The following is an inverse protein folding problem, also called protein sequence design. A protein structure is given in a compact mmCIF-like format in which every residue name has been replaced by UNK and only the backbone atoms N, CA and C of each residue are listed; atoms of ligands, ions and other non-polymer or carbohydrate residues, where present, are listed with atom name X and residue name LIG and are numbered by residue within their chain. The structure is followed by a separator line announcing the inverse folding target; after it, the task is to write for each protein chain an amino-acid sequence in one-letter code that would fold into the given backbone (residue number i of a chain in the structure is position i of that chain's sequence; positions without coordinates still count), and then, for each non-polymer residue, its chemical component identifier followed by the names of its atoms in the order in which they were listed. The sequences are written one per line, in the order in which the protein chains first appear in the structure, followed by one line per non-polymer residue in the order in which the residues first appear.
data_IF_402829935846
#
_entry.id   IF_402829935846
#
_cell.length_a   1.000
_cell.length_b   1.000
_cell.length_c   1.000
_cell.angle_alpha   90.00
_cell.angle_beta   90.00
_cell.angle_gamma   90.00
#
_symmetry.space_group_name_H-M   'P 1'
#
loop_
_entity.id
_entity.type
_entity.pdbx_description
1 polymer ?
#
# COMPACT_ATOMS: atom_id res chain seq x y z
N UNK A 1 12.10 11.00 -17.99
CA UNK A 1 12.93 10.83 -19.21
C UNK A 1 12.21 9.66 -20.31
N UNK A 2 12.09 8.80 -19.86
CA UNK A 2 11.51 7.77 -20.56
C UNK A 2 10.10 7.84 -21.24
N UNK A 3 9.50 8.71 -20.41
CA UNK A 3 7.63 8.49 -20.14
C UNK A 3 6.96 7.16 -20.79
N UNK A 4 5.94 7.05 -22.09
CA UNK A 4 5.72 5.69 -22.61
C UNK A 4 6.42 4.34 -22.65
N UNK A 5 7.87 5.16 -22.85
CA UNK A 5 8.98 3.62 -22.37
C UNK A 5 9.13 3.34 -21.23
N UNK A 6 9.10 3.94 -20.74
CA UNK A 6 9.79 3.75 -19.65
C UNK A 6 8.99 2.06 -18.35
N UNK A 7 9.71 1.71 -17.48
CA UNK A 7 9.78 0.69 -16.92
C UNK A 7 8.45 0.47 -16.05
N UNK A 8 8.28 1.79 -15.94
CA UNK A 8 6.94 1.06 -14.88
C UNK A 8 6.90 2.83 -14.97
N UNK A 9 5.51 3.14 -14.44
CA UNK A 9 4.45 4.57 -13.97
C UNK A 9 5.18 4.92 -12.47
N UNK A 10 5.84 4.60 -11.77
CA UNK A 10 6.39 4.66 -10.34
C UNK A 10 7.06 5.78 -10.17
N UNK A 11 7.42 6.99 -9.42
CA UNK A 11 7.66 7.94 -9.07
C UNK A 11 7.63 8.50 -7.86
N UNK A 12 6.84 8.83 -6.73
CA UNK A 12 6.67 9.07 -5.58
C UNK A 12 6.95 7.42 -4.82
N UNK A 13 7.70 6.69 -4.51
CA UNK A 13 7.76 5.39 -3.64
C UNK A 13 8.23 5.44 -2.03
N UNK A 14 8.20 4.37 -1.37
CA UNK A 14 8.81 4.16 -0.28
C UNK A 14 10.13 4.35 0.58
N UNK A 15 10.84 5.64 0.36
CA UNK A 15 12.02 5.69 0.81
C UNK A 15 12.08 5.65 2.04
N UNK A 16 10.79 6.30 3.00
CA UNK A 16 11.34 6.20 4.24
C UNK A 16 11.07 4.91 5.16
N UNK A 17 10.24 4.19 4.31
CA UNK A 17 10.07 3.08 5.37
C UNK A 17 11.13 1.94 5.06
N UNK A 18 11.50 1.96 3.96
CA UNK A 18 12.72 1.47 3.17
C UNK A 18 14.13 1.72 4.15
N UNK A 19 14.35 2.93 4.07
CA UNK A 19 15.09 3.67 5.66
C UNK A 19 15.18 2.70 6.41
N UNK A 20 13.96 3.03 7.73
CA UNK A 20 13.95 2.28 8.73
C UNK A 20 13.84 0.80 8.53
N UNK A 21 13.60 0.20 7.42
CA UNK A 21 13.99 -1.44 7.35
C UNK A 21 15.14 -1.66 7.33
N UNK A 22 15.69 -0.37 6.56
CA UNK A 22 17.73 -0.87 7.05
C UNK A 22 18.26 -0.89 7.99
N UNK A 23 17.67 0.24 8.53
CA UNK A 23 18.36 0.75 10.02
C UNK A 23 17.81 -0.40 11.09
N UNK A 24 16.68 -1.19 10.88
CA UNK A 24 16.01 -2.56 11.24
C UNK A 24 17.36 -3.62 11.19
N UNK A 25 17.52 -4.23 9.89
CA UNK A 25 18.62 -4.61 9.95
C UNK A 25 19.91 -4.65 10.10
N UNK A 26 20.47 -3.11 10.17
CA UNK A 26 21.69 -2.67 10.54
C UNK A 26 21.93 -2.66 12.29
N UNK A 27 21.17 -2.54 12.68
CA UNK A 27 21.31 -2.50 14.61
C UNK A 27 21.12 -4.00 14.83
N UNK A 28 20.21 -5.00 14.30
CA UNK A 28 19.90 -6.44 14.09
C UNK A 28 20.85 -7.14 13.94
N UNK A 29 21.68 -6.69 12.78
CA UNK A 29 22.32 -7.48 11.52
C UNK A 29 22.27 -9.24 11.67
N UNK A 30 23.13 -10.04 11.38
CA UNK A 30 22.96 -11.35 10.57
C UNK A 30 22.53 -11.80 11.94
N UNK A 31 22.80 -11.71 12.98
CA UNK A 31 22.77 -12.68 14.78
C UNK A 31 21.97 -11.91 14.80
N UNK A 32 20.98 -11.25 14.81
CA UNK A 32 19.98 -10.24 15.78
C UNK A 32 18.70 -10.98 14.85
N UNK A 33 18.89 -10.65 13.50
CA UNK A 33 17.65 -11.17 12.67
C UNK A 33 17.61 -12.89 12.49
N UNK A 34 18.66 -13.45 12.27
CA UNK A 34 18.63 -14.90 12.80
C UNK A 34 17.70 -15.07 13.99
N UNK A 35 18.07 -14.89 15.09
CA UNK A 35 17.28 -15.13 16.45
C UNK A 35 15.81 -14.55 16.64
N UNK A 36 15.93 -13.37 16.12
CA UNK A 36 14.31 -13.20 15.83
C UNK A 36 13.35 -14.41 14.90
N UNK A 37 14.18 -14.26 13.75
CA UNK A 37 13.04 -15.71 12.71
C UNK A 37 13.26 -16.77 13.84
N UNK A 38 14.43 -17.02 14.43
CA UNK A 38 14.47 -18.70 15.61
C UNK A 38 13.00 -18.42 16.03
N UNK A 39 13.20 -17.49 17.13
CA UNK A 39 12.15 -17.51 18.27
C UNK A 39 10.90 -17.26 17.08
N UNK A 40 10.82 -16.38 16.28
CA UNK A 40 8.95 -16.70 15.79
C UNK A 40 8.67 -18.31 15.11
N UNK A 41 9.71 -18.91 14.73
CA UNK A 41 9.70 -19.91 14.06
C UNK A 41 9.75 -21.06 15.24
N UNK A 42 10.26 -20.94 16.68
CA UNK A 42 9.68 -21.85 17.96
C UNK A 42 8.27 -21.40 18.30
N UNK A 43 8.05 -20.54 18.27
CA UNK A 43 6.04 -19.95 18.85
C UNK A 43 5.48 -20.86 17.88
N UNK A 44 5.64 -20.52 16.22
CA UNK A 44 4.93 -21.72 15.31
C UNK A 44 4.84 -23.23 15.62
N UNK A 45 5.73 -23.53 15.99
CA UNK A 45 6.05 -24.91 16.38
C UNK A 45 5.23 -25.08 17.34
N UNK A 46 5.75 -24.58 19.00
CA UNK A 46 4.77 -24.97 19.84
C UNK A 46 3.53 -24.90 19.51
N UNK A 47 2.77 -23.44 19.00
CA UNK A 47 1.31 -23.67 18.41
C UNK A 47 1.02 -24.34 17.62
N UNK A 48 2.24 -25.25 16.31
CA UNK A 48 1.70 -26.65 15.67
C UNK A 48 1.51 -27.88 17.39
N UNK A 49 2.31 -27.89 18.01
CA UNK A 49 2.30 -29.12 18.57
C UNK A 49 1.28 -28.81 19.49
N UNK A 50 1.04 -28.13 20.25
CA UNK A 50 -0.39 -27.71 20.90
C UNK A 50 -1.80 -27.71 19.98
N UNK A 51 -1.70 -27.26 19.31
CA UNK A 51 -3.03 -27.81 18.47
C UNK A 51 -3.03 -28.98 17.75
N UNK A 52 -1.66 -29.99 17.83
CA UNK A 52 -2.02 -31.28 17.81
C UNK A 52 -2.53 -31.96 18.33
N UNK A 53 -1.95 -31.62 20.31
CA UNK A 53 -2.57 -31.94 21.34
C UNK A 53 -3.78 -31.89 21.57
N UNK A 54 -4.59 -30.69 20.95
CA UNK A 54 -5.98 -30.83 21.00
C UNK A 54 -6.77 -31.65 19.81
N UNK A 55 -5.94 -32.40 19.10
CA UNK A 55 -6.81 -33.16 18.17
C UNK A 55 -6.96 -32.18 16.83
N UNK A 56 -6.30 -31.01 16.48
CA UNK A 56 -6.33 -30.63 14.93
C UNK A 56 -5.29 -31.00 14.44
N UNK A 57 -5.82 -32.06 12.85
CA UNK A 57 -4.89 -31.65 11.68
C UNK A 57 -4.20 -30.52 11.45
N UNK A 58 -3.14 -30.36 11.44
CA UNK A 58 -2.05 -29.73 10.31
C UNK A 58 -2.25 -29.68 9.20
N UNK A 59 -2.79 -28.66 8.18
CA UNK A 59 -2.69 -28.64 6.90
C UNK A 59 -1.46 -28.98 5.88
N UNK A 60 -0.52 -28.25 6.52
CA UNK A 60 1.16 -28.31 5.97
C UNK A 60 1.67 -28.79 7.22
N UNK A 61 2.85 -29.60 7.25
CA UNK A 61 3.82 -30.29 7.88
C UNK A 61 5.12 -29.09 8.23
N UNK A 62 5.33 -28.29 6.80
CA UNK A 62 6.19 -27.48 6.79
C UNK A 62 5.79 -26.17 6.52
N UNK A 63 6.43 -25.15 7.73
CA UNK A 63 5.89 -23.62 7.88
C UNK A 63 6.70 -22.85 8.74
N UNK A 64 7.18 -21.67 8.38
CA UNK A 64 8.07 -20.97 9.00
C UNK A 64 6.96 -20.30 10.16
N UNK A 65 6.06 -19.19 10.28
CA UNK A 65 5.77 -18.04 11.04
C UNK A 65 4.10 -18.67 11.41
N UNK A 66 3.72 -19.12 10.29
CA UNK A 66 2.02 -19.85 10.18
C UNK A 66 1.65 -21.00 9.96
N UNK A 67 0.75 -21.50 10.48
CA UNK A 67 0.21 -22.74 11.04
C UNK A 67 -1.04 -22.73 10.62
N UNK A 68 -1.87 -24.04 9.71
CA UNK A 68 -3.28 -24.01 9.07
C UNK A 68 -3.53 -25.04 9.98
N UNK A 69 -4.74 -25.02 10.64
CA UNK A 69 -4.88 -26.13 11.36
C UNK A 69 -6.65 -26.80 10.36
N UNK A 70 -7.15 -27.96 10.37
CA UNK A 70 -8.28 -28.62 9.69
C UNK A 70 -9.02 -29.26 10.58
N UNK A 71 -10.03 -29.04 10.45
CA UNK A 71 -10.76 -29.83 11.50
C UNK A 71 -12.64 -29.51 11.09
N UNK A 72 -13.29 -30.22 11.86
CA UNK A 72 -15.24 -30.31 11.21
C UNK A 72 -15.39 -28.54 11.75
N UNK A 73 -16.28 -28.38 10.40
CA UNK A 73 -16.67 -26.86 10.06
C UNK A 73 -16.90 -26.48 11.83
N UNK A 74 -18.40 -27.16 12.43
CA UNK A 74 -18.88 -26.34 13.71
C UNK A 74 -17.62 -26.55 15.25
N UNK A 75 -16.35 -27.11 14.47
CA UNK A 75 -15.44 -26.81 15.72
C UNK A 75 -14.76 -25.76 15.20
N UNK A 76 -14.78 -25.22 14.14
CA UNK A 76 -14.33 -23.98 13.75
C UNK A 76 -15.04 -22.73 13.83
N UNK A 77 -16.28 -22.88 13.77
CA UNK A 77 -17.34 -21.85 14.22
C UNK A 77 -17.23 -21.66 15.91
N UNK A 78 -16.53 -22.71 16.79
CA UNK A 78 -16.52 -22.20 17.94
C UNK A 78 -15.20 -22.05 18.38
N UNK A 79 -14.11 -22.42 17.60
CA UNK A 79 -12.88 -21.47 17.94
C UNK A 79 -12.91 -20.16 17.37
N UNK A 80 -13.72 -19.98 16.50
CA UNK A 80 -14.28 -18.63 15.77
C UNK A 80 -14.76 -17.76 17.05
N UNK A 81 -15.50 -18.13 17.63
CA UNK A 81 -16.66 -17.60 18.71
C UNK A 81 -15.48 -17.03 19.91
N UNK A 82 -14.61 -18.15 20.36
CA UNK A 82 -13.73 -18.13 21.27
C UNK A 82 -12.91 -16.80 21.19
N UNK A 83 -12.12 -17.08 20.08
CA UNK A 83 -11.31 -16.27 19.10
C UNK A 83 -11.44 -15.03 19.06
N UNK A 84 -13.07 -14.37 19.18
CA UNK A 84 -13.61 -13.15 19.37
C UNK A 84 -13.82 -12.53 20.80
N UNK A 85 -14.05 -13.75 21.72
CA UNK A 85 -14.38 -13.35 23.06
C UNK A 85 -12.82 -12.93 23.87
N UNK A 86 -11.94 -13.79 22.94
CA UNK A 86 -10.09 -13.64 23.41
C UNK A 86 -9.58 -12.34 22.87
N UNK A 87 -10.29 -11.49 22.17
CA UNK A 87 -10.16 -10.60 21.18
C UNK A 87 -8.73 -10.60 20.57
N UNK A 88 -8.56 -11.89 19.48
CA UNK A 88 -7.96 -12.34 19.04
C UNK A 88 -8.25 -12.57 17.44
N UNK A 89 -7.72 -12.05 16.72
CA UNK A 89 -8.08 -12.45 15.21
C UNK A 89 -7.46 -13.33 14.88
N UNK A 90 -7.54 -14.36 13.95
CA UNK A 90 -7.24 -15.79 12.60
C UNK A 90 -8.00 -15.72 11.57
N UNK A 91 -6.81 -16.34 10.48
CA UNK A 91 -7.05 -15.75 9.03
C UNK A 91 -8.49 -17.15 9.03
N UNK A 92 -9.93 -16.59 8.30
CA UNK A 92 -10.58 -17.63 7.70
C UNK A 92 -10.55 -17.81 6.49
N UNK A 93 -10.38 -18.86 5.55
CA UNK A 93 -10.24 -18.65 4.25
C UNK A 93 -11.31 -18.38 3.71
N UNK A 94 -12.02 -17.94 2.86
CA UNK A 94 -13.13 -17.77 2.35
C UNK A 94 -13.74 -18.73 1.64
N UNK A 95 -12.83 -19.71 0.88
CA UNK A 95 -13.86 -20.98 0.21
C UNK A 95 -13.09 -22.23 1.12
N UNK A 96 -12.91 -22.29 2.25
CA UNK A 96 -13.36 -23.60 3.35
C UNK A 96 -14.02 -23.16 4.53
N UNK A 97 -14.19 -24.17 5.44
CA UNK A 97 -15.58 -24.16 6.13
C UNK A 97 -14.59 -24.98 7.43
N UNK A 98 -13.81 -26.01 7.13
CA UNK A 98 -13.47 -26.87 7.52
C UNK A 98 -11.53 -26.12 8.31
N UNK A 99 -11.16 -25.31 8.04
CA UNK A 99 -9.80 -24.59 8.22
C UNK A 99 -9.91 -23.44 8.86
N UNK A 100 -8.59 -22.92 9.17
CA UNK A 100 -8.18 -21.59 9.66
C UNK A 100 -7.19 -21.17 9.93
N UNK A 101 -6.19 -20.51 10.16
CA UNK A 101 -4.77 -20.29 9.89
C UNK A 101 -4.68 -19.18 10.99
N UNK A 102 -3.17 -19.05 11.83
CA UNK A 102 -2.68 -18.58 12.72
C UNK A 102 -1.53 -18.51 12.12
N UNK A 103 -0.86 -16.66 12.12
CA UNK A 103 0.67 -16.51 11.91
C UNK A 103 0.78 -15.69 13.29
N UNK A 104 2.18 -16.25 13.57
CA UNK A 104 2.85 -15.49 15.04
C UNK A 104 3.85 -14.78 14.27
N UNK A 105 4.44 -13.62 15.06
CA UNK A 105 5.18 -12.17 14.74
C UNK A 105 5.89 -12.35 16.08
N UNK A 106 6.81 -11.32 15.81
CA UNK A 106 8.18 -10.68 16.41
C UNK A 106 7.18 -10.58 18.36
N UNK A 107 6.10 -9.88 18.04
CA UNK A 107 5.56 -9.87 18.70
C UNK A 107 4.94 -10.75 20.11
N UNK A 108 4.89 -12.48 19.58
CA UNK A 108 4.49 -13.08 19.82
C UNK A 108 5.09 -13.51 20.92
N UNK A 109 4.81 -13.79 22.65
CA UNK A 109 5.01 -14.18 23.53
C UNK A 109 4.64 -15.81 23.87
N UNK A 110 4.85 -16.37 25.19
CA UNK A 110 5.11 -18.06 25.20
C UNK A 110 3.34 -17.62 26.07
N UNK A 111 3.21 -15.95 26.44
CA UNK A 111 1.27 -15.94 27.15
C UNK A 111 0.71 -15.56 26.08
N UNK A 112 1.28 -15.12 24.96
CA UNK A 112 0.01 -15.46 24.03
C UNK A 112 -0.24 -16.31 23.33
N UNK A 113 1.14 -17.86 22.94
CA UNK A 113 0.75 -18.87 22.67
C UNK A 113 -0.10 -19.71 24.05
N UNK A 114 -0.05 -19.56 25.14
CA UNK A 114 -1.30 -19.90 26.07
C UNK A 114 -2.06 -19.59 25.93
N UNK A 115 -3.07 -18.28 25.38
CA UNK A 115 -4.28 -17.89 24.68
C UNK A 115 -4.56 -18.58 23.89
N UNK A 116 -3.60 -18.47 22.76
CA UNK A 116 -4.42 -19.30 21.67
C UNK A 116 -4.28 -20.62 21.26
N UNK A 117 -3.46 -21.69 22.47
CA UNK A 117 -4.44 -23.01 22.95
C UNK A 117 -5.93 -23.10 23.65
N UNK A 118 -5.81 -21.75 24.11
CA UNK A 118 -6.99 -21.41 25.03
C UNK A 118 -8.03 -21.33 24.23
N UNK A 119 -8.02 -21.03 23.18
CA UNK A 119 -8.82 -20.46 21.82
C UNK A 119 -9.40 -21.61 21.62
N UNK A 120 -7.92 -22.33 20.69
CA UNK A 120 -8.14 -24.53 20.46
C UNK A 120 -9.04 -25.11 21.27
N UNK A 121 -8.47 -24.80 22.60
CA UNK A 121 -9.19 -25.56 23.58
C UNK A 121 -10.88 -26.27 23.79
N UNK A 122 -11.21 -26.93 23.56
CA UNK A 122 -12.93 -27.40 23.94
C UNK A 122 -13.49 -27.23 25.12
N UNK A 123 -12.71 -26.95 26.44
CA UNK A 123 -12.84 -26.99 27.60
C UNK A 123 -11.77 -26.23 28.41
N UNK A 124 -12.19 -25.80 29.35
CA UNK A 124 -11.30 -24.88 30.33
C UNK A 124 -10.53 -25.92 31.60
N UNK A 125 -10.96 -27.21 31.20
CA UNK A 125 -10.04 -28.09 31.99
C UNK A 125 -8.68 -28.86 31.16
N UNK A 126 -8.56 -28.25 30.35
CA UNK A 126 -7.65 -28.94 28.50
C UNK A 126 -6.55 -27.88 29.27
N UNK A 127 -5.52 -27.58 30.47
CA UNK A 127 -4.94 -26.77 30.45
C UNK A 127 -3.74 -27.68 29.77
N UNK A 128 -2.77 -27.01 28.74
CA UNK A 128 -1.87 -27.70 28.10
C UNK A 128 -0.69 -26.81 29.15
N UNK A 129 0.03 -27.67 29.85
CA UNK A 129 1.47 -27.03 30.01
C UNK A 129 2.67 -26.95 29.05
N UNK A 130 3.10 -25.54 28.67
CA UNK A 130 3.40 -24.74 27.55
C UNK A 130 5.22 -25.59 27.74
N UNK A 131 5.56 -26.12 28.99
CA UNK A 131 6.68 -26.89 29.53
C UNK A 131 6.96 -28.37 29.08
N UNK A 132 5.95 -28.88 29.58
CA UNK A 132 5.86 -30.48 28.80
C UNK A 132 5.54 -30.39 26.95
N UNK A 133 4.99 -29.18 26.55
CA UNK A 133 5.01 -29.59 25.13
C UNK A 133 6.66 -28.91 24.40
N UNK A 134 7.17 -27.92 25.39
CA UNK A 134 8.55 -27.58 25.44
C UNK A 134 9.44 -29.16 25.11
N UNK A 135 9.28 -29.39 26.21
CA UNK A 135 9.98 -31.11 26.50
C UNK A 135 10.08 -32.09 25.58
N UNK A 136 8.12 -32.23 24.71
CA UNK A 136 7.88 -33.13 24.10
C UNK A 136 8.69 -32.79 22.17
N UNK A 137 8.33 -31.48 22.22
CA UNK A 137 9.09 -30.73 20.99
C UNK A 137 10.77 -31.11 20.70
N UNK A 138 11.57 -31.07 22.15
CA UNK A 138 12.90 -31.24 22.50
C UNK A 138 12.98 -32.79 22.27
N UNK A 139 11.96 -33.63 22.87
CA UNK A 139 12.66 -34.91 23.00
C UNK A 139 12.11 -35.87 21.82
N UNK A 140 11.46 -34.82 20.69
CA UNK A 140 10.95 -35.35 19.28
C UNK A 140 11.83 -35.34 18.68
N UNK A 141 12.94 -34.58 18.75
CA UNK A 141 14.30 -34.36 17.30
C UNK A 141 15.00 -35.69 16.69
N UNK A 142 14.02 -36.81 17.30
CA UNK A 142 14.29 -38.42 16.08
C UNK A 142 13.02 -38.21 15.33
N UNK A 143 12.21 -38.09 15.43
CA UNK A 143 10.87 -38.57 14.84
C UNK A 143 9.88 -37.45 14.13
N UNK A 144 10.26 -36.75 13.41
CA UNK A 144 9.20 -36.06 12.43
C UNK A 144 8.86 -34.93 12.47
N UNK A 145 10.08 -33.86 12.58
CA UNK A 145 9.80 -32.23 12.84
C UNK A 145 9.24 -31.68 12.00
N UNK A 146 8.11 -30.66 12.40
CA UNK A 146 7.13 -30.02 11.53
C UNK A 146 7.90 -28.82 11.89
N UNK A 147 7.81 -28.21 10.59
CA UNK A 147 8.57 -26.66 10.58
C UNK A 147 9.72 -26.53 9.23
N UNK A 148 10.92 -25.91 9.55
CA UNK A 148 11.95 -25.72 7.82
C UNK A 148 12.65 -27.51 8.37
N UNK A 149 12.25 -28.08 7.40
CA UNK A 149 13.26 -28.96 6.80
C UNK A 149 14.62 -28.89 6.83
N UNK A 150 15.63 -29.74 7.58
CA UNK A 150 17.23 -29.73 7.35
C UNK A 150 17.81 -29.39 5.86
N UNK A 151 16.99 -29.67 4.83
CA UNK A 151 17.35 -29.34 3.11
C UNK A 151 16.63 -28.07 2.88
N UNK A 152 16.00 -27.63 3.91
CA UNK A 152 15.38 -26.09 3.38
C UNK A 152 16.11 -25.19 3.99
N UNK A 153 16.90 -25.79 5.15
CA UNK A 153 17.93 -24.44 6.12
C UNK A 153 18.88 -23.87 5.33
N UNK A 154 18.74 -22.76 5.03
CA UNK A 154 19.67 -21.39 4.76
C UNK A 154 21.14 -21.91 5.49
N UNK A 155 22.02 -22.38 4.43
CA UNK A 155 23.18 -22.20 4.79
C UNK A 155 24.76 -20.99 4.46
N UNK A 156 24.07 -20.13 3.94
CA UNK A 156 24.83 -19.03 3.22
C UNK A 156 24.59 -17.99 3.94
N UNK A 157 25.59 -17.18 4.26
CA UNK A 157 25.80 -16.09 5.03
C UNK A 157 24.99 -14.89 4.12
N UNK A 158 24.79 -13.60 4.86
CA UNK A 158 24.02 -12.53 4.59
C UNK A 158 24.84 -11.63 5.80
N UNK A 159 24.65 -9.98 4.76
CA UNK A 159 24.74 -8.85 6.10
C UNK A 159 25.99 -9.14 5.96
N UNK A 160 27.06 -9.65 5.66
CA UNK A 160 28.60 -9.27 6.16
C UNK A 160 29.01 -8.39 5.41
N UNK A 161 28.63 -7.43 4.71
CA UNK A 161 29.02 -5.70 4.95
C UNK A 161 29.54 -5.33 6.11
N UNK A 162 30.19 -4.88 6.74
CA UNK A 162 30.61 -4.06 7.70
C UNK A 162 29.55 -3.42 8.14
N UNK A 163 28.63 -2.66 7.22
CA UNK A 163 27.64 -1.69 7.69
C UNK A 163 26.43 -2.23 8.64
N UNK A 164 26.40 -3.39 8.46
CA UNK A 164 25.59 -4.54 9.06
C UNK A 164 26.23 -4.99 10.73
N UNK A 165 27.09 -4.85 10.96
CA UNK A 165 28.08 -5.14 12.02
C UNK A 165 28.28 -4.23 13.08
N UNK A 166 28.71 -2.93 12.49
CA UNK A 166 29.33 -1.91 13.36
C UNK A 166 28.63 -0.79 14.04
N UNK A 167 26.72 -1.19 13.97
CA UNK A 167 26.18 -0.26 14.83
C UNK A 167 25.26 -0.62 16.04
N UNK A 168 25.82 -1.76 17.14
CA UNK A 168 24.73 -2.34 17.69
C UNK A 168 24.43 -1.75 18.86
N UNK A 169 24.88 -1.04 19.02
CA UNK A 169 24.31 -0.38 20.65
C UNK A 169 23.63 0.68 20.19
N UNK A 170 22.82 1.18 20.92
CA UNK A 170 21.96 2.38 20.63
C UNK A 170 22.46 3.31 20.72
N UNK A 171 23.52 4.06 21.43
CA UNK A 171 24.81 5.18 21.04
C UNK A 171 25.40 5.02 19.66
N UNK A 172 25.93 4.03 19.16
CA UNK A 172 26.10 3.65 17.89
C UNK A 172 25.07 3.70 17.01
N UNK A 173 24.16 3.23 17.22
CA UNK A 173 23.25 3.66 16.13
C UNK A 173 22.42 5.27 16.12
N UNK A 174 22.43 5.71 16.98
CA UNK A 174 22.00 6.94 17.17
C UNK A 174 22.95 8.26 16.58
N UNK A 175 24.35 7.72 16.74
CA UNK A 175 25.54 8.45 16.33
C UNK A 175 25.44 8.31 14.44
N UNK A 176 25.39 7.15 14.60
CA UNK A 176 25.15 6.80 13.04
C UNK A 176 24.09 7.18 11.92
N UNK A 177 23.02 7.09 12.74
CA UNK A 177 21.47 8.12 11.89
C UNK A 177 22.40 9.34 12.26
N UNK A 178 22.87 10.07 13.04
CA UNK A 178 23.05 11.59 13.03
C UNK A 178 23.72 11.81 11.98
N UNK A 179 24.58 11.06 11.71
CA UNK A 179 26.02 11.27 10.46
C UNK A 179 25.23 11.30 9.48
N UNK A 180 24.47 10.23 8.96
CA UNK A 180 23.84 10.48 7.82
C UNK A 180 23.14 11.14 7.54
N UNK A 181 21.78 11.73 8.64
CA UNK A 181 20.98 13.05 8.11
C UNK A 181 21.22 14.28 8.62
N UNK A 182 22.91 14.65 9.39
CA UNK A 182 23.89 15.56 8.76
C UNK A 182 24.27 16.20 7.41
N UNK A 183 24.39 15.06 6.15
CA UNK A 183 24.29 15.06 5.66
C UNK A 183 23.83 15.39 4.40
N UNK A 184 22.44 15.37 4.45
CA UNK A 184 21.44 15.65 3.83
C UNK A 184 20.50 17.09 3.72
N UNK A 185 20.41 17.83 2.59
CA UNK A 185 19.62 19.17 3.00
C UNK A 185 18.04 18.94 2.94
N UNK A 186 17.52 18.98 3.84
CA UNK A 186 15.55 18.76 4.69
C UNK A 186 15.44 20.61 4.92
N UNK A 187 13.94 20.49 5.25
CA UNK A 187 13.56 21.51 5.52
C UNK A 187 13.39 21.95 6.80
N UNK A 188 14.43 21.35 7.53
CA UNK A 188 14.74 22.08 8.76
C UNK A 188 15.89 22.78 9.02
N UNK A 189 16.46 22.94 7.08
CA UNK A 189 17.56 24.17 7.54
C UNK A 189 17.18 25.39 6.21
N UNK A 190 16.56 24.83 5.28
CA UNK A 190 16.29 26.06 4.16
C UNK A 190 14.54 25.79 3.24
N UNK A 191 14.21 26.70 2.80
CA UNK A 191 13.37 25.97 1.31
C UNK A 191 13.96 25.51 0.31
N UNK A 192 13.41 24.37 0.16
CA UNK A 192 13.76 23.29 -1.18
C UNK A 192 12.83 23.68 -2.35
N UNK A 193 13.12 24.75 -3.19
CA UNK A 193 12.19 24.81 -4.21
C UNK A 193 12.07 24.21 -5.13
N UNK A 194 11.49 22.77 -5.58
CA UNK A 194 11.29 21.76 -6.07
C UNK A 194 10.06 21.92 -6.75
N UNK A 195 10.09 22.73 -7.65
CA UNK A 195 8.79 22.37 -8.65
C UNK A 195 7.63 21.40 -8.97
N UNK A 196 6.72 21.50 -8.95
CA UNK A 196 6.10 20.36 -9.17
C UNK A 196 6.31 19.38 -7.91
N UNK A 197 6.73 19.70 -6.72
CA UNK A 197 6.51 18.72 -5.70
C UNK A 197 6.56 19.67 -4.30
N UNK A 198 5.40 20.93 -4.38
CA UNK A 198 5.45 21.62 -2.88
C UNK A 198 5.81 20.98 -1.79
N UNK A 199 6.91 21.61 -1.87
CA UNK A 199 7.69 21.43 -0.41
C UNK A 199 7.44 22.22 1.10
N UNK A 200 6.13 21.89 1.33
CA UNK A 200 5.27 22.86 2.44
C UNK A 200 5.42 22.28 3.93
N UNK A 201 5.09 23.07 4.58
CA UNK A 201 5.10 22.48 6.04
C UNK A 201 4.60 21.26 6.46
N UNK A 202 5.36 19.80 7.06
CA UNK A 202 4.75 18.92 7.41
C UNK A 202 4.96 19.26 8.99
N UNK A 203 3.83 19.37 9.09
CA UNK A 203 3.47 20.44 10.77
C UNK A 203 3.27 19.06 12.01
N UNK A 204 4.10 19.18 12.88
CA UNK A 204 4.73 18.13 13.96
C UNK A 204 2.96 17.62 14.64
N UNK A 205 2.15 18.64 14.38
CA UNK A 205 0.58 18.00 15.09
C UNK A 205 0.11 17.03 14.22
N UNK A 206 0.28 17.85 12.29
CA UNK A 206 -0.15 16.54 11.54
C UNK A 206 0.70 14.95 11.82
N UNK A 207 2.00 15.17 11.75
CA UNK A 207 2.84 13.83 12.02
C UNK A 207 2.46 13.37 13.12
N UNK A 208 2.19 13.49 14.29
CA UNK A 208 2.37 12.80 15.86
C UNK A 208 1.15 11.42 15.50
N UNK A 209 0.32 11.44 14.68
CA UNK A 209 -0.54 10.77 14.82
C UNK A 209 -0.17 9.39 14.19
N UNK A 210 0.62 9.30 13.46
CA UNK A 210 0.98 8.43 12.70
C UNK A 210 1.98 7.10 13.19
N UNK A 211 2.49 7.84 14.55
CA UNK A 211 2.97 6.49 15.30
C UNK A 211 2.18 5.93 16.61
N UNK A 212 0.66 6.30 16.62
CA UNK A 212 -0.19 6.36 17.87
C UNK A 212 -0.31 5.10 17.71
N UNK A 213 -0.46 4.02 18.79
CA UNK A 213 -0.84 2.47 18.77
C UNK A 213 -2.34 2.24 17.89
N UNK A 214 -3.00 3.28 17.98
CA UNK A 214 -4.98 3.43 17.46
C UNK A 214 -4.67 3.16 15.39
N UNK A 215 -3.21 3.73 15.06
CA UNK A 215 -2.66 3.66 13.83
C UNK A 215 -2.13 2.63 13.59
N UNK A 216 -1.13 3.00 14.69
CA UNK A 216 0.49 1.65 13.89
C UNK A 216 -0.30 0.44 13.70
N UNK A 217 -0.90 0.29 14.34
CA UNK A 217 -0.81 -1.35 15.27
C UNK A 217 -2.16 -2.25 14.54
N UNK A 218 -3.41 -1.47 13.90
CA UNK A 218 -4.28 -2.43 13.44
C UNK A 218 -4.09 -2.67 12.16
N UNK A 219 -4.03 -4.43 11.88
CA UNK A 219 -3.92 -4.84 10.89
C UNK A 219 -4.90 -4.68 9.58
N UNK A 220 -4.57 -4.67 8.64
CA UNK A 220 -5.50 -4.15 7.65
C UNK A 220 -6.39 -4.66 7.14
N UNK A 221 -6.35 -5.92 7.54
CA UNK A 221 -7.30 -6.94 7.62
C UNK A 221 -8.27 -7.35 8.33
N UNK A 222 -8.33 -6.70 9.67
CA UNK A 222 -8.78 -6.56 11.31
C UNK A 222 -10.46 -6.49 10.78
N UNK A 223 -11.44 -7.36 11.08
CA UNK A 223 -12.95 -6.60 10.92
C UNK A 223 -12.97 -5.11 10.76
N UNK A 224 -14.21 -5.02 10.11
CA UNK A 224 -14.39 -3.46 10.19
C UNK A 224 -14.97 -2.73 11.55
N UNK A 225 -15.73 -4.02 11.92
CA UNK A 225 -16.15 -3.18 13.65
C UNK A 225 -14.92 -2.83 14.68
N UNK A 226 -13.69 -2.99 14.59
CA UNK A 226 -12.32 -3.25 15.52
C UNK A 226 -12.00 -1.87 14.58
N UNK A 227 -12.33 -1.39 13.76
CA UNK A 227 -11.62 -0.05 13.10
C UNK A 227 -12.66 0.86 12.72
N UNK A 228 -13.71 1.22 13.50
CA UNK A 228 -14.40 2.48 13.74
C UNK A 228 -13.99 3.51 13.54
N UNK A 229 -12.96 3.64 14.06
CA UNK A 229 -11.82 5.08 14.16
C UNK A 229 -11.43 5.27 12.61
N UNK A 230 -10.88 4.01 12.25
CA UNK A 230 -10.67 4.36 10.52
C UNK A 230 -11.61 4.82 9.51
N UNK A 231 -12.67 4.20 10.07
CA UNK A 231 -13.92 4.43 9.09
C UNK A 231 -14.55 6.03 9.19
N UNK A 232 -14.79 6.37 10.39
CA UNK A 232 -14.94 7.57 10.37
C UNK A 232 -13.90 8.90 9.73
N UNK A 233 -12.19 8.49 9.81
CA UNK A 233 -11.46 9.17 9.12
C UNK A 233 -11.80 9.12 7.63
N UNK A 234 -11.61 7.89 7.49
CA UNK A 234 -11.96 7.74 5.49
C UNK A 234 -13.10 8.68 4.84
N UNK A 235 -14.46 8.63 5.81
CA UNK A 235 -15.32 9.24 5.56
C UNK A 235 -15.46 10.62 5.70
N UNK A 236 -14.76 11.24 6.75
CA UNK A 236 -14.84 12.75 6.88
C UNK A 236 -13.67 13.28 6.16
N UNK A 237 -12.55 12.33 5.40
CA UNK A 237 -11.24 12.85 4.78
C UNK A 237 -12.30 12.89 3.13
N UNK A 238 -12.60 11.69 2.98
CA UNK A 238 -13.64 11.80 1.45
C UNK A 238 -14.45 12.85 1.47
N UNK A 239 -15.25 13.70 2.08
CA UNK A 239 -15.94 14.35 2.10
C UNK A 239 -15.79 15.58 2.22
N UNK A 240 -14.42 16.00 2.51
CA UNK A 240 -13.32 17.06 2.53
C UNK A 240 -12.51 16.78 0.99
N UNK A 241 -12.37 15.96 0.48
CA UNK A 241 -11.81 16.04 -0.91
C UNK A 241 -12.96 16.12 -1.80
N UNK A 242 -13.93 15.43 -1.56
CA UNK A 242 -15.12 15.31 -2.61
C UNK A 242 -15.40 17.15 -2.73
N UNK A 243 -15.90 17.88 -1.56
CA UNK A 243 -15.71 19.04 -1.54
C UNK A 243 -15.04 19.81 -2.01
N UNK A 244 -13.16 19.99 -1.85
CA UNK A 244 -12.31 20.76 -2.30
C UNK A 244 -12.54 19.62 -4.00
N UNK A 245 -12.41 18.87 -4.37
CA UNK A 245 -12.64 18.68 -6.04
C UNK A 245 -13.79 19.03 -6.66
N UNK A 246 -14.66 19.18 -6.00
CA UNK A 246 -15.92 19.00 -6.73
C UNK A 246 -16.76 17.47 -7.56
N UNK A 247 -16.11 16.89 -7.49
CA UNK A 247 -16.20 15.21 -8.02
C UNK A 247 -17.16 14.28 -7.08
N UNK A 248 -17.94 13.48 -7.43
CA UNK A 248 -19.17 13.09 -7.16
C UNK A 248 -18.35 12.49 -5.77
N UNK A 249 -16.78 11.54 -5.77
CA UNK A 249 -16.55 10.18 -4.57
C UNK A 249 -15.41 10.20 -4.88
N UNK A 250 -14.16 9.76 -3.86
CA UNK A 250 -13.16 9.41 -3.41
C UNK A 250 -12.98 8.22 -3.18
N UNK A 251 -11.56 7.70 -3.85
CA UNK A 251 -11.02 6.24 -3.44
C UNK A 251 -9.34 6.53 -3.20
N UNK A 252 -9.72 6.50 -1.83
CA UNK A 252 -8.46 6.23 -0.65
C UNK A 252 -7.07 5.42 -0.92
N UNK A 253 -8.03 4.58 -1.93
CA UNK A 253 -7.36 3.19 -1.92
C UNK A 253 -5.47 2.94 -2.75
N UNK A 254 -5.17 4.27 -4.06
CA UNK A 254 -4.16 4.41 -4.58
C UNK A 254 -2.67 5.72 -3.51
N UNK A 255 -1.86 4.08 -3.35
CA UNK A 255 -0.59 4.79 -2.57
C UNK A 255 0.15 5.64 -2.95
N UNK A 256 0.00 6.29 -4.42
CA UNK A 256 0.67 6.98 -5.09
C UNK A 256 0.44 8.03 -5.92
N UNK A 257 0.80 9.08 -6.84
CA UNK A 257 -0.29 10.18 -7.71
C UNK A 257 0.18 9.38 -9.02
N UNK A 258 0.96 8.40 -9.24
CA UNK A 258 0.78 7.83 -10.62
C UNK A 258 0.04 6.57 -10.53
N UNK A 259 -0.17 5.82 -9.21
CA UNK A 259 -1.14 4.43 -9.20
C UNK A 259 -2.66 5.35 -9.09
N UNK A 260 -2.79 6.76 -8.86
CA UNK A 260 -3.76 6.94 -8.99
C UNK A 260 -4.43 7.57 -10.23
N UNK A 261 -3.33 7.89 -11.34
CA UNK A 261 -3.46 7.90 -12.71
C UNK A 261 -3.83 6.90 -13.15
N UNK A 262 -3.14 5.53 -12.75
CA UNK A 262 -3.52 4.47 -13.25
C UNK A 262 -4.38 3.86 -13.18
N UNK A 263 -5.37 4.15 -11.24
CA UNK A 263 -6.46 3.87 -11.30
C UNK A 263 -7.44 4.55 -11.72
N UNK A 264 -7.33 5.77 -12.03
CA UNK A 264 -8.74 6.73 -12.89
C UNK A 264 -8.55 6.30 -14.15
N UNK A 265 -7.58 6.03 -15.16
CA UNK A 265 -7.36 5.53 -16.55
C UNK A 265 -8.13 4.19 -16.24
N UNK A 266 -7.84 3.15 -15.15
CA UNK A 266 -8.98 2.10 -15.41
C UNK A 266 -10.55 2.05 -15.09
N UNK A 267 -10.43 3.37 -14.35
CA UNK A 267 -12.16 3.77 -14.25
C UNK A 267 -12.65 4.05 -15.45
N UNK A 268 -12.17 4.96 -16.38
CA UNK A 268 -12.47 5.38 -18.06
C UNK A 268 -12.59 4.27 -18.20
N UNK A 269 -11.38 3.39 -18.28
CA UNK A 269 -11.12 1.95 -19.45
C UNK A 269 -12.83 1.42 -19.21
N UNK A 270 -12.78 1.43 -17.70
CA UNK A 270 -14.22 0.24 -17.18
C UNK A 270 -15.50 1.32 -17.66
N UNK A 271 -15.81 2.60 -17.04
CA UNK A 271 -16.72 3.19 -17.80
C UNK A 271 -16.73 2.82 -19.43
N UNK A 272 -16.03 2.81 -20.37
CA UNK A 272 -16.26 2.59 -21.45
C UNK A 272 -16.71 1.46 -21.92
N UNK A 273 -16.47 0.14 -21.17
CA UNK A 273 -16.74 -1.08 -21.94
C UNK A 273 -17.74 -1.18 -20.86
N UNK A 274 -18.46 -0.79 -19.88
CA UNK A 274 -20.28 -0.51 -19.63
C UNK A 274 -21.14 0.21 -20.04
N UNK A 275 -20.28 1.11 -20.94
CA UNK A 275 -21.14 1.77 -22.37
C UNK A 275 -20.93 1.12 -23.54
N UNK A 276 -20.62 0.21 -23.49
CA UNK A 276 -20.84 -0.69 -24.88
C UNK A 276 -20.10 -0.14 -25.96
N UNK A 277 -19.01 0.53 -25.67
CA UNK A 277 -17.52 1.29 -26.13
C UNK A 277 -16.07 0.89 -25.69
N UNK A 278 -15.80 -0.68 -25.90
CA UNK A 278 -14.50 -1.46 -25.45
C UNK A 278 -13.62 -0.82 -26.40
N UNK A 279 -13.97 -0.19 -27.79
CA UNK A 279 -12.87 -0.28 -28.58
C UNK A 279 -11.89 1.22 -28.45
N UNK A 280 -12.65 2.01 -27.35
CA UNK A 280 -12.52 3.48 -26.95
C UNK A 280 -11.10 2.97 -26.15
N UNK A 281 -9.76 3.34 -26.95
CA UNK A 281 -8.48 2.97 -25.98
C UNK A 281 -7.84 3.97 -26.11
N UNK A 282 -7.67 5.37 -27.17
CA UNK A 282 -6.77 6.70 -27.62
C UNK A 282 -7.02 7.25 -26.06
N UNK A 283 -5.70 7.66 -25.72
CA UNK A 283 -5.58 8.58 -24.77
C UNK A 283 -4.64 9.70 -25.06
N UNK A 284 -5.55 11.41 -24.92
CA UNK A 284 -4.83 12.02 -25.35
C UNK A 284 -4.08 12.61 -24.42
N UNK A 285 -2.47 13.15 -25.19
CA UNK A 285 -1.69 13.73 -23.60
C UNK A 285 -0.91 14.92 -24.26
N UNK A 286 -0.87 16.04 -23.19
CA UNK A 286 -0.20 17.08 -24.19
C UNK A 286 1.00 17.00 -23.85
N UNK A 287 2.01 17.24 -24.95
CA UNK A 287 3.88 17.17 -24.45
C UNK A 287 3.99 18.10 -23.10
N UNK A 288 3.60 18.50 -22.73
CA UNK A 288 3.95 19.20 -21.12
C UNK A 288 3.81 18.40 -20.03
N UNK A 289 2.86 17.29 -20.40
CA UNK A 289 2.24 16.89 -19.27
C UNK A 289 3.55 15.96 -18.51
N UNK A 290 3.47 15.78 -17.43
CA UNK A 290 4.88 14.67 -16.32
C UNK A 290 4.91 13.48 -17.09
N UNK A 291 5.83 13.21 -16.71
CA UNK A 291 5.99 11.55 -17.41
C UNK A 291 5.48 10.25 -17.13
N UNK A 292 4.86 10.42 -15.99
CA UNK A 292 3.62 9.46 -15.01
C UNK A 292 2.82 9.36 -16.09
N UNK A 293 1.98 10.56 -16.55
CA UNK A 293 0.78 10.08 -17.25
C UNK A 293 1.00 9.15 -18.34
N UNK A 294 2.20 9.52 -19.69
CA UNK A 294 2.28 8.70 -20.74
C UNK A 294 2.52 6.66 -20.27
N UNK A 295 2.84 7.03 -19.12
CA UNK A 295 3.54 5.36 -18.80
C UNK A 295 2.38 4.55 -17.91
N UNK A 296 1.33 5.70 -17.12
CA UNK A 296 0.20 5.40 -16.67
C UNK A 296 -0.77 4.88 -17.36
N UNK A 297 -0.66 5.31 -18.78
CA UNK A 297 -1.85 5.07 -20.31
C UNK A 297 -1.42 4.22 -20.78
N UNK A 298 -0.49 3.95 -21.00
CA UNK A 298 0.10 2.52 -21.46
C UNK A 298 0.07 1.16 -20.61
N UNK A 299 0.13 1.48 -19.20
CA UNK A 299 0.35 0.45 -18.68
C UNK A 299 -1.26 0.01 -18.15
N UNK A 300 -2.35 1.16 -17.77
CA UNK A 300 -3.53 0.72 -18.39
C UNK A 300 -4.18 0.03 -19.62
N UNK A 301 -3.37 -0.01 -20.40
CA UNK A 301 -3.42 -0.62 -22.32
C UNK A 301 -4.09 0.34 -22.86
N UNK A 302 -3.53 1.66 -22.89
CA UNK A 302 -4.89 2.68 -23.60
C UNK A 302 -3.45 3.10 -24.95
N UNK A 303 -3.61 3.62 -25.91
CA UNK A 303 -2.60 3.83 -26.43
C UNK A 303 -2.36 5.53 -26.50
N UNK A 304 -1.20 6.01 -26.86
CA UNK A 304 -1.14 7.24 -26.58
C UNK A 304 -0.68 8.33 -27.59
N UNK A 305 -1.75 9.11 -27.71
CA UNK A 305 -1.29 10.08 -28.59
C UNK A 305 -0.87 11.81 -28.12
N UNK A 306 0.06 11.92 -28.35
CA UNK A 306 0.73 13.04 -27.66
C UNK A 306 0.11 14.41 -28.75
N UNK A 307 -0.52 15.50 -27.42
CA UNK A 307 -1.01 16.63 -28.29
C UNK A 307 0.24 17.81 -28.08
N UNK A 308 0.04 18.82 -28.92
CA UNK A 308 1.22 20.05 -28.78
C UNK A 308 0.97 20.55 -28.16
N UNK A 309 2.35 21.26 -27.94
CA UNK A 309 1.82 22.81 -26.95
C UNK A 309 1.97 24.15 -27.76
N UNK A 310 1.45 25.34 -27.51
CA UNK A 310 1.83 26.27 -28.58
C UNK A 310 2.81 27.06 -28.11
N UNK A 311 3.09 28.19 -28.70
CA UNK A 311 4.48 28.80 -28.43
C UNK A 311 4.51 29.53 -27.50
N UNK A 312 3.53 29.60 -26.44
CA UNK A 312 3.70 30.27 -25.21
C UNK A 312 3.47 28.95 -24.54
N UNK A 313 3.58 27.69 -24.37
CA UNK A 313 3.61 26.73 -23.57
C UNK A 313 1.82 26.16 -22.85
N UNK A 314 0.80 26.77 -23.97
CA UNK A 314 -0.60 26.02 -23.43
C UNK A 314 -0.88 24.82 -24.21
N UNK A 315 -1.62 24.29 -23.66
CA UNK A 315 -2.78 23.06 -25.14
C UNK A 315 -2.45 23.44 -26.41
N UNK A 316 -2.36 23.27 -28.00
CA UNK A 316 -2.59 23.52 -28.58
C UNK A 316 -4.11 23.12 -29.01
N UNK A 317 -5.10 23.92 -29.20
CA UNK A 317 -6.15 23.58 -28.83
C UNK A 317 -6.94 22.89 -30.31
N UNK A 318 -6.29 23.69 -31.21
CA UNK A 318 -6.81 23.22 -32.40
C UNK A 318 -6.01 21.85 -32.83
N UNK A 319 -4.71 21.85 -32.41
CA UNK A 319 -3.99 20.31 -32.92
C UNK A 319 -5.04 18.91 -31.84
N UNK A 320 -5.47 19.26 -30.47
CA UNK A 320 -6.39 18.89 -29.69
C UNK A 320 -7.42 18.52 -30.43
N UNK A 321 -7.73 19.54 -31.08
CA UNK A 321 -9.56 19.43 -31.79
C UNK A 321 -9.20 18.70 -33.37
N UNK A 322 -8.31 18.92 -34.08
CA UNK A 322 -7.74 17.46 -35.10
C UNK A 322 -7.42 16.11 -34.57
N UNK A 323 -7.05 16.22 -33.38
CA UNK A 323 -6.64 14.81 -33.13
C UNK A 323 -8.11 14.00 -32.59
N UNK A 324 -8.99 14.94 -31.89
CA UNK A 324 -9.98 14.39 -31.35
C UNK A 324 -10.91 14.04 -32.54
N UNK A 325 -11.41 15.09 -33.50
CA UNK A 325 -12.19 14.36 -34.55
C UNK A 325 -11.41 13.50 -35.93
N UNK A 326 -9.73 13.06 -35.17
CA UNK A 326 -9.16 12.00 -35.95
C UNK A 326 -9.70 10.66 -35.51
N UNK A 327 -9.96 10.85 -34.00
CA UNK A 327 -10.61 9.62 -32.96
C UNK A 327 -12.02 9.75 -32.60
N UNK A 328 -13.09 9.66 -33.54
CA UNK A 328 -14.08 9.31 -33.07
C UNK A 328 -15.05 8.66 -32.32
N UNK A 329 -14.52 7.42 -32.82
CA UNK A 329 -14.78 6.21 -32.11
C UNK A 329 -14.11 5.53 -31.34
N UNK A 330 -13.02 6.32 -30.76
CA UNK A 330 -12.36 5.56 -30.47
C UNK A 330 -11.23 6.29 -29.12
N UNK A 331 -11.96 7.42 -29.26
CA UNK A 331 -10.99 8.68 -27.87
C UNK A 331 -11.47 8.09 -26.83
N UNK A 332 -10.86 7.82 -25.85
CA UNK A 332 -11.10 7.26 -24.85
C UNK A 332 -10.56 8.65 -23.24
N UNK A 333 -9.41 8.97 -23.60
CA UNK A 333 -9.49 9.98 -22.55
C UNK A 333 -8.70 11.04 -22.58
N UNK A 334 -8.34 12.51 -21.92
CA UNK A 334 -7.50 13.27 -22.01
C UNK A 334 -6.68 12.98 -20.88
N UNK A 335 -5.39 13.56 -20.40
CA UNK A 335 -4.90 13.39 -19.61
C UNK A 335 -4.45 15.20 -19.46
N UNK A 336 -4.79 15.84 -18.87
CA UNK A 336 -4.28 17.38 -18.46
C UNK A 336 -3.79 17.66 -17.23
N UNK A 337 -2.89 18.44 -16.88
CA UNK A 337 -2.57 18.62 -15.84
C UNK A 337 -2.98 20.02 -15.55
N UNK A 338 -3.43 21.00 -14.47
CA UNK A 338 -4.50 21.78 -14.28
C UNK A 338 -3.78 22.55 -12.83
N UNK A 339 -3.04 23.76 -12.52
CA UNK A 339 -2.85 24.31 -13.39
C UNK A 339 -1.48 23.91 -14.36
N UNK A 340 -0.80 24.09 -15.50
CA UNK A 340 -0.39 23.26 -16.20
C UNK A 340 0.87 23.10 -15.64
N UNK A 341 2.22 22.25 -16.42
CA UNK A 341 3.03 22.07 -15.80
C UNK A 341 3.93 23.26 -15.95
N UNK A 342 4.00 24.31 -16.60
CA UNK A 342 5.03 25.18 -16.80
C UNK A 342 4.45 26.11 -15.91
N UNK A 343 3.16 26.15 -14.85
CA UNK A 343 3.02 26.88 -13.64
C UNK A 343 1.84 27.86 -13.94
N UNK A 344 0.88 27.84 -15.34
CA UNK A 344 0.27 28.49 -15.99
C UNK A 344 -1.20 28.14 -15.72
N UNK A 345 -2.06 28.73 -15.74
CA UNK A 345 -3.57 28.79 -15.74
C UNK A 345 -4.15 29.08 -17.19
N UNK A 346 -4.66 27.97 -17.57
CA UNK A 346 -4.53 28.14 -19.16
C UNK A 346 -5.77 28.23 -18.95
N UNK A 347 -6.35 29.76 -20.08
CA UNK A 347 -7.58 30.82 -20.30
C UNK A 347 -9.01 29.37 -21.07
N UNK A 348 -8.56 28.56 -21.75
CA UNK A 348 -9.35 27.53 -22.23
C UNK A 348 -9.43 26.56 -21.91
N UNK A 349 -9.63 25.86 -20.37
CA UNK A 349 -9.67 24.53 -19.98
C UNK A 349 -10.93 23.96 -20.04
N UNK A 350 -12.08 24.82 -20.14
CA UNK A 350 -13.33 23.92 -19.94
C UNK A 350 -13.81 23.64 -21.43
N UNK A 351 -13.05 24.72 -22.49
CA UNK A 351 -13.34 24.45 -23.94
C UNK A 351 -12.57 22.94 -24.32
N UNK A 352 -11.50 22.89 -23.33
CA UNK A 352 -10.55 21.79 -24.21
C UNK A 352 -11.58 20.73 -23.63
N UNK A 353 -12.01 20.27 -22.00
CA UNK A 353 -12.75 19.68 -21.84
C UNK A 353 -14.06 18.97 -22.70
N UNK A 354 -14.77 20.24 -23.08
CA UNK A 354 -16.02 20.33 -23.75
C UNK A 354 -15.77 19.43 -25.45
N UNK A 355 -14.22 19.88 -25.88
CA UNK A 355 -13.93 18.89 -26.87
C UNK A 355 -13.99 17.48 -26.69
N UNK A 356 -13.49 17.41 -26.15
CA UNK A 356 -13.28 15.96 -25.80
C UNK A 356 -14.61 14.91 -24.91
N UNK A 357 -15.31 15.38 -24.55
CA UNK A 357 -16.93 15.53 -24.46
C UNK A 357 -17.85 14.95 -25.67
N UNK A 358 -17.68 16.13 -26.54
CA UNK A 358 -17.94 16.01 -27.90
C UNK A 358 -18.21 15.05 -28.36
N UNK A 359 -16.43 14.56 -28.53
CA UNK A 359 -16.26 13.43 -28.95
C UNK A 359 -15.93 11.66 -28.16
N UNK A 360 -17.10 11.90 -26.69
CA UNK A 360 -17.19 10.61 -26.09
C UNK A 360 -16.09 10.04 -25.63
N UNK A 361 -15.10 11.41 -25.34
CA UNK A 361 -14.20 10.70 -24.62
C UNK A 361 -14.27 11.29 -22.95
N UNK A 362 -13.28 10.84 -21.66
CA UNK A 362 -13.29 11.03 -20.86
C UNK A 362 -12.11 12.07 -20.23
N UNK A 363 -12.18 12.98 -19.21
CA UNK A 363 -10.99 14.07 -19.02
C UNK A 363 -10.83 13.51 -17.92
N UNK A 364 -9.25 13.04 -17.48
CA UNK A 364 -8.46 12.85 -16.50
C UNK A 364 -7.64 14.12 -15.82
N UNK A 365 -7.84 14.76 -14.86
CA UNK A 365 -7.08 15.68 -14.24
C UNK A 365 -5.60 14.72 -13.21
N UNK A 366 -4.83 15.54 -13.98
CA UNK A 366 -3.51 15.37 -12.87
C UNK A 366 -3.59 16.05 -11.94
N UNK A 367 -3.82 16.23 -10.70
CA UNK A 367 -3.98 17.37 -9.52
C UNK A 367 -2.84 17.36 -8.82
N UNK A 368 -1.43 17.01 -9.10
CA UNK A 368 -0.59 17.46 -8.39
C UNK A 368 0.08 18.77 -7.95
N UNK A 369 -0.88 19.84 -9.15
CA UNK A 369 -0.69 21.33 -8.63
C UNK A 369 -2.27 21.78 -8.11
N UNK A 370 -3.02 20.43 -7.01
CA UNK A 370 -3.98 21.31 -6.52
C UNK A 370 -3.56 22.35 -5.32
N UNK A 371 -2.80 22.40 -4.85
CA UNK A 371 -2.26 23.50 -4.26
C UNK A 371 -2.76 25.15 -4.83
N UNK A 372 -2.10 25.13 -6.41
CA UNK A 372 -2.97 26.25 -6.81
C UNK A 372 -4.37 26.48 -6.95
N UNK A 373 -5.17 25.83 -6.53
CA UNK A 373 -6.57 25.51 -7.06
C UNK A 373 -7.73 25.59 -5.88
N UNK A 374 -7.18 24.82 -4.48
CA UNK A 374 -7.82 24.29 -2.97
C UNK A 374 -8.69 25.71 -2.78
N UNK A 375 -9.65 25.94 -3.06
CA UNK A 375 -10.62 27.03 -2.37
C UNK A 375 -10.95 28.06 -3.25
N UNK A 376 -10.51 27.98 -4.44
CA UNK A 376 -10.92 28.72 -5.62
C UNK A 376 -11.03 28.25 -6.86
N UNK A 377 -10.56 27.19 -7.31
CA UNK A 377 -11.42 26.27 -8.60
C UNK A 377 -11.53 24.73 -7.97
N UNK A 378 -12.74 24.76 -8.72
CA UNK A 378 -12.83 22.88 -8.25
C UNK A 378 -13.07 22.36 -9.68
N UNK A 379 -11.90 20.85 -9.75
CA UNK A 379 -11.93 19.87 -11.20
C UNK A 379 -13.24 19.84 -11.84
N UNK A 380 -14.63 19.65 -11.08
CA UNK A 380 -15.41 18.91 -11.38
C UNK A 380 -16.23 20.44 -12.01
N UNK A 381 -15.96 21.72 -11.68
CA UNK A 381 -17.23 22.34 -12.21
C UNK A 381 -16.48 23.26 -13.34
N UNK A 382 -15.31 22.36 -14.06
CA UNK A 382 -13.96 23.31 -15.26
C UNK A 382 -14.50 21.40 -15.93
N UNK A 383 -14.85 20.67 -15.62
CA UNK A 383 -15.14 19.49 -16.75
C UNK A 383 -14.51 18.57 -16.45
N UNK A 384 -13.99 18.33 -15.54
CA UNK A 384 -13.26 16.74 -15.59
C UNK A 384 -14.07 15.91 -14.87
N UNK A 385 -13.78 14.61 -15.43
CA UNK A 385 -14.49 13.83 -14.55
C UNK A 385 -14.04 12.50 -13.69
N UNK A 386 -12.86 12.78 -13.94
CA UNK A 386 -11.50 12.15 -12.57
C UNK A 386 -10.36 12.46 -12.53
N UNK A 387 -9.67 12.94 -11.19
CA UNK A 387 -8.72 13.44 -10.94
C UNK A 387 -7.92 12.50 -9.53
N UNK A 388 -6.40 12.72 -9.58
CA UNK A 388 -6.15 12.24 -8.48
C UNK A 388 -5.37 13.44 -7.60
N UNK A 389 -5.44 12.89 -6.37
CA UNK A 389 -4.74 14.03 -5.54
C UNK A 389 -3.03 13.44 -4.89
N UNK A 390 -2.22 14.66 -4.80
CA UNK A 390 -0.85 14.18 -3.93
C UNK A 390 -1.05 14.78 -2.88
N UNK A 391 -1.35 14.14 -1.72
CA UNK A 391 -1.91 14.23 -0.33
C UNK A 391 -0.17 14.54 0.03
N UNK A 392 0.60 14.08 -0.29
CA UNK A 392 2.32 14.53 0.05
C UNK A 392 3.14 15.55 -0.88
N UNK A 393 1.99 16.51 -1.24
CA UNK A 393 2.59 17.81 -1.98
C UNK A 393 1.24 18.64 -1.71
N UNK A 394 0.27 18.77 -2.25
CA UNK A 394 -0.80 19.54 -1.32
C UNK A 394 -1.40 18.98 0.02
#
# INVERSE_FOLDING_TARGET
IRRERATSNICTSQVLPAVVASMYAVHHGPDGLRRIATSIHSMAQLLAAGGRSLGFELVHERFFDTVSFRCEPERVKAVRSRAAEAGVNLRWPRERTDSFCISVDETTSKESIAVLLTVLSPSASSTIDLRDLQRESEEEGQGGKSGVDEEMTRTSDFLSHEVFNSYRSETEMLRYMRRLDSRDLSLTTSMIPLGSCTMKLNATVEMMPITWPEFARPHPFAPTDQNAGYMRIFDELSAMLVEITGLAAVSLQPNAGSQGEYAGLLAIRRFCDHRGCPQRRICLIPASAHGTNPASAVMAGFEVVVVNCDAEGNIDVDDLRSKAAAHPDDLAALMVTYPSTHGVFEEGIRTICDIVHQHGGQVYMDGANMNALVGMCRPGEIGVDVCHLNLHKT
#
